data_IF_490191811481
#
_entry.id   IF_490191811481
#
_cell.length_a   1.000
_cell.length_b   1.000
_cell.length_c   1.000
_cell.angle_alpha   90.00
_cell.angle_beta   90.00
_cell.angle_gamma   90.00
#
_symmetry.space_group_name_H-M   'P 1'
#
loop_
_entity.id
_entity.type
_entity.pdbx_description
1 polymer ?
#
# COMPACT_ATOMS: atom_id res chain seq x y z
N UNK A 1 4.89 8.01 -9.20
CA UNK A 1 5.96 7.58 -8.03
C UNK A 1 5.03 6.51 -6.75
N UNK A 2 5.25 5.91 -6.77
CA UNK A 2 4.37 4.57 -5.59
C UNK A 2 4.88 3.86 -4.48
N UNK A 3 4.34 3.63 -3.89
CA UNK A 3 5.49 2.85 -2.47
C UNK A 3 4.68 1.57 -2.35
N UNK A 4 5.55 0.60 -2.03
CA UNK A 4 4.78 -0.78 -1.78
C UNK A 4 4.25 -0.54 0.08
N UNK A 5 2.79 -1.43 0.11
CA UNK A 5 2.17 -1.56 1.60
C UNK A 5 2.20 -2.70 1.50
N UNK A 6 1.98 -3.37 2.49
CA UNK A 6 1.44 -4.62 3.26
C UNK A 6 0.27 -4.81 4.13
N UNK A 7 -0.71 -4.85 3.10
CA UNK A 7 -2.12 -4.75 4.01
C UNK A 7 -2.22 -5.86 5.21
N UNK A 8 -3.31 -5.27 6.36
CA UNK A 8 -3.14 -5.60 7.39
C UNK A 8 -4.62 -6.07 7.42
N UNK A 9 -5.64 -5.98 6.56
CA UNK A 9 -7.08 -6.30 6.79
C UNK A 9 -7.46 -6.49 5.85
N UNK A 10 -8.48 -7.48 5.78
CA UNK A 10 -8.50 -7.95 4.19
C UNK A 10 -9.93 -7.11 3.82
N UNK A 11 -10.20 -6.53 2.96
CA UNK A 11 -10.66 -5.70 2.67
C UNK A 11 -10.88 -4.57 1.35
N UNK A 12 -11.85 -4.16 1.07
CA UNK A 12 -11.87 -2.95 -0.42
C UNK A 12 -11.06 -1.56 -0.16
N UNK A 13 -10.19 -1.32 -1.07
CA UNK A 13 -9.32 -0.13 -0.72
C UNK A 13 -9.56 0.79 -2.08
N UNK A 14 -9.68 1.78 -1.88
CA UNK A 14 -9.50 3.23 -2.94
C UNK A 14 -8.50 4.24 -2.78
N UNK A 15 -7.96 3.68 -4.03
CA UNK A 15 -6.82 5.19 -4.48
C UNK A 15 -7.10 5.99 -5.45
N UNK A 16 -7.86 6.16 -5.15
CA UNK A 16 -8.26 7.05 -5.72
C UNK A 16 -7.49 8.46 -7.41
N UNK A 17 -6.47 8.29 -6.56
CA UNK A 17 -5.35 8.88 -7.45
C UNK A 17 -4.53 7.98 -8.08
N UNK A 18 -4.94 6.76 -8.25
CA UNK A 18 -4.13 5.54 -9.06
C UNK A 18 -5.19 4.11 -9.82
N UNK A 19 -5.36 3.67 -8.99
CA UNK A 19 -5.97 2.41 -9.60
C UNK A 19 -7.83 2.53 -9.32
N UNK A 20 -7.84 3.65 -8.50
CA UNK A 20 -9.86 3.50 -8.17
C UNK A 20 -9.79 2.42 -7.09
N UNK A 21 -10.59 1.79 -7.10
CA UNK A 21 -11.08 0.51 -6.21
C UNK A 21 -10.24 -0.81 -6.32
N UNK A 22 -9.78 -1.00 -5.16
CA UNK A 22 -9.25 -2.73 -5.53
C UNK A 22 -10.04 -3.70 -4.30
N UNK A 23 -9.76 -5.25 -4.33
CA UNK A 23 -9.62 -5.63 -3.01
C UNK A 23 -8.63 -6.00 -2.87
N UNK A 24 -7.83 -6.05 -1.66
CA UNK A 24 -6.93 -6.78 -1.23
C UNK A 24 -6.87 -7.98 -0.04
N UNK A 25 -6.16 -8.92 0.18
CA UNK A 25 -6.22 -9.79 1.68
C UNK A 25 -5.63 -8.84 2.16
N UNK A 26 -5.47 -9.69 3.84
CA UNK A 26 -4.43 -9.39 4.76
C UNK A 26 -2.93 -10.37 4.65
N UNK A 27 -2.03 -9.37 4.64
CA UNK A 27 -0.21 -9.71 4.18
C UNK A 27 -0.23 -9.54 2.65
N UNK A 28 -1.20 -9.06 2.16
CA UNK A 28 -0.82 -9.05 0.40
C UNK A 28 0.31 -7.53 0.35
N UNK A 29 1.09 -8.11 -0.71
CA UNK A 29 1.73 -6.63 -0.96
C UNK A 29 0.96 -5.59 -2.14
N UNK A 30 1.04 -4.50 -1.64
CA UNK A 30 -0.37 -3.40 -3.28
C UNK A 30 0.84 -2.41 -2.93
N UNK A 31 1.02 -1.67 -4.51
CA UNK A 31 1.75 -0.44 -4.75
C UNK A 31 0.79 0.47 -4.92
N UNK A 32 0.19 1.46 -4.24
CA UNK A 32 0.09 2.35 -3.76
C UNK A 32 0.51 4.08 -4.20
N UNK A 33 -0.07 5.30 -4.48
CA UNK A 33 0.31 6.65 -4.39
C UNK A 33 0.76 6.89 -3.07
N UNK A 34 1.85 7.54 -2.44
CA UNK A 34 2.49 7.79 -1.14
C UNK A 34 1.39 8.63 -0.54
N UNK A 35 0.56 9.13 -0.68
CA UNK A 35 -0.46 9.60 -0.01
C UNK A 35 -1.62 9.09 0.53
N UNK A 36 -1.82 8.22 -0.03
CA UNK A 36 -2.88 6.58 -0.34
C UNK A 36 -2.40 6.00 1.17
N UNK A 37 -0.91 5.62 0.99
CA UNK A 37 -0.10 4.57 1.74
C UNK A 37 0.38 5.35 3.37
N UNK A 38 0.24 6.62 3.24
CA UNK A 38 0.25 7.31 4.36
C UNK A 38 -1.42 7.31 5.36
N UNK A 39 -2.39 7.44 4.61
CA UNK A 39 -3.64 7.29 4.60
C UNK A 39 -4.00 5.81 5.13
N UNK A 40 -3.42 5.04 5.24
CA UNK A 40 -3.79 3.74 5.69
C UNK A 40 -3.14 3.03 6.53
N UNK A 41 -1.60 3.48 7.00
CA UNK A 41 -0.72 2.93 8.02
C UNK A 41 -1.51 4.31 9.24
N UNK A 42 -1.98 5.43 8.74
CA UNK A 42 -2.60 6.27 10.13
C UNK A 42 -4.15 5.32 10.53
N UNK A 43 -4.68 4.52 9.30
CA UNK A 43 -5.78 3.76 9.93
C UNK A 43 -5.36 2.65 10.39
N UNK A 44 -4.17 1.99 10.57
CA UNK A 44 -3.63 1.09 11.14
C UNK A 44 -3.96 -0.42 9.95
N UNK A 45 -4.21 0.05 8.55
CA UNK A 45 -4.80 -0.86 8.14
C UNK A 45 -3.75 -1.29 6.79
N UNK A 46 -2.69 -0.69 6.78
CA UNK A 46 -1.48 -1.65 6.26
C UNK A 46 0.00 -0.96 6.77
N UNK A 47 0.90 -1.76 6.49
CA UNK A 47 2.07 -1.20 7.00
C UNK A 47 3.08 -0.80 5.42
N UNK A 48 3.94 -0.33 5.70
CA UNK A 48 4.97 0.32 4.70
C UNK A 48 5.97 -1.04 4.45
N UNK A 49 6.19 -1.17 3.48
CA UNK A 49 6.46 -2.41 3.01
C UNK A 49 8.32 -2.16 2.94
N UNK A 50 8.73 -2.70 3.49
CA UNK A 50 10.69 -2.15 3.53
C UNK A 50 11.27 -3.80 2.99
N UNK A 51 11.95 -3.58 2.31
CA UNK A 51 12.66 -5.19 1.75
C UNK A 51 13.39 -5.42 3.15
N UNK A 52 14.44 -6.85 3.06
CA UNK A 52 15.08 -6.65 3.86
C UNK A 52 15.97 -6.39 4.53
N UNK A 53 16.60 -5.39 3.61
CA UNK A 53 17.51 -4.77 3.62
C UNK A 53 17.24 -2.94 4.17
N UNK A 54 15.79 -2.71 4.56
CA UNK A 54 15.11 -1.72 4.78
C UNK A 54 15.01 -0.43 3.98
N UNK A 55 15.31 -1.02 3.00
CA UNK A 55 14.69 0.33 1.54
C UNK A 55 13.47 -0.02 1.06
N UNK A 56 12.81 0.68 0.87
CA UNK A 56 11.90 1.09 0.04
C UNK A 56 11.51 0.76 -1.19
N UNK A 57 10.76 -0.34 -1.11
CA UNK A 57 10.43 -0.63 -2.55
C UNK A 57 9.56 0.11 -3.54
N UNK A 58 9.82 0.91 -4.39
CA UNK A 58 9.43 2.22 -5.63
C UNK A 58 8.94 1.01 -7.07
N UNK A 59 7.61 0.78 -6.94
CA UNK A 59 7.42 0.42 -8.81
C UNK A 59 7.35 1.77 -9.51
N UNK A 60 8.24 1.69 -10.71
CA UNK A 60 8.12 2.62 -11.68
C UNK A 60 7.83 1.52 -12.74
N UNK A 61 6.33 2.50 -13.32
CA UNK A 61 5.71 1.99 -14.59
C UNK A 61 5.44 2.62 -15.36
#
# INVERSE_FOLDING_TARGET
>A
MKVVVEILEAGKYRDVAWEGEFVSAKGELRAVTPSYAAQLIKQSKAALYTDSDGEMSFTYK
#
